data_IF_871742796041
#
_entry.id   IF_871742796041
#
_cell.length_a   1.000
_cell.length_b   1.000
_cell.length_c   1.000
_cell.angle_alpha   90.00
_cell.angle_beta   90.00
_cell.angle_gamma   90.00
#
_symmetry.space_group_name_H-M   'P 1'
#
loop_
_entity.id
_entity.type
_entity.pdbx_description
1 polymer ?
#
# COMPACT_ATOMS: atom_id res chain seq x y z
N UNK A 1 -34.72 19.42 0.92
CA UNK A 1 -34.04 19.84 0.70
C UNK A 1 -32.70 20.52 1.10
N UNK A 2 -32.54 20.57 2.48
CA UNK A 2 -31.57 21.11 3.14
C UNK A 2 -30.57 20.23 3.07
N UNK A 3 -29.96 19.15 3.05
CA UNK A 3 -29.00 18.07 3.84
C UNK A 3 -27.81 18.14 2.38
N UNK A 4 -27.61 18.44 1.04
CA UNK A 4 -26.74 18.74 0.42
C UNK A 4 -25.41 19.85 0.59
N UNK A 5 -25.97 20.71 0.82
CA UNK A 5 -25.15 21.60 1.32
C UNK A 5 -23.92 21.69 2.21
N UNK A 6 -25.04 21.01 3.83
CA UNK A 6 -23.41 20.73 4.74
C UNK A 6 -22.75 19.31 4.62
N UNK A 7 -23.43 18.40 3.99
CA UNK A 7 -22.67 17.22 3.50
C UNK A 7 -21.70 17.42 2.50
N UNK A 8 -21.68 18.20 1.21
CA UNK A 8 -20.57 19.19 0.45
C UNK A 8 -19.73 19.37 1.25
N UNK A 9 -20.17 20.78 2.24
CA UNK A 9 -18.64 21.39 3.02
C UNK A 9 -18.37 20.62 3.72
N UNK A 10 -18.99 19.37 4.72
CA UNK A 10 -17.88 18.11 5.09
C UNK A 10 -16.99 17.54 4.30
N UNK A 11 -17.35 17.21 3.27
CA UNK A 11 -16.14 16.25 2.18
C UNK A 11 -14.88 17.09 1.83
N UNK A 12 -15.78 18.34 1.21
CA UNK A 12 -14.58 19.61 1.08
C UNK A 12 -13.82 19.32 2.33
N UNK A 13 -14.21 19.68 3.57
CA UNK A 13 -13.39 19.88 4.73
C UNK A 13 -12.42 18.84 4.69
N UNK A 14 -12.91 17.45 4.53
CA UNK A 14 -11.90 16.16 4.77
C UNK A 14 -10.80 16.09 3.18
N UNK A 15 -11.33 16.92 2.27
CA UNK A 15 -10.26 16.55 1.10
C UNK A 15 -9.22 17.45 1.47
N UNK A 16 -9.54 18.75 2.08
CA UNK A 16 -8.31 19.88 2.18
C UNK A 16 -7.78 18.87 3.71
N UNK A 17 -8.45 18.53 4.26
CA UNK A 17 -7.50 17.80 5.60
C UNK A 17 -6.33 16.59 5.22
N UNK A 18 -7.21 15.47 4.27
CA UNK A 18 -6.29 14.86 3.27
C UNK A 18 -4.80 15.19 2.58
N UNK A 19 -5.18 16.52 2.14
CA UNK A 19 -3.89 17.20 0.96
C UNK A 19 -3.13 17.71 2.28
N UNK A 20 -3.32 18.55 3.36
CA UNK A 20 -2.93 18.68 4.27
C UNK A 20 -1.84 17.77 5.00
N UNK A 21 -2.32 16.89 5.47
CA UNK A 21 -1.73 15.45 5.98
C UNK A 21 -0.54 15.10 4.60
N UNK A 22 -1.03 14.47 3.90
CA UNK A 22 -0.62 13.92 2.56
C UNK A 22 0.65 15.17 2.42
N UNK A 23 0.89 16.20 2.45
CA UNK A 23 1.80 16.97 2.05
C UNK A 23 3.03 16.95 3.22
N UNK A 24 2.28 17.02 4.32
CA UNK A 24 2.80 16.94 5.68
C UNK A 24 3.55 15.84 6.01
N UNK A 25 3.44 14.52 5.86
CA UNK A 25 3.68 13.12 5.90
C UNK A 25 4.90 12.93 4.88
N UNK A 26 4.63 13.27 3.70
CA UNK A 26 5.69 12.99 2.40
C UNK A 26 7.01 14.17 2.67
N UNK A 27 6.62 14.87 3.34
CA UNK A 27 7.76 15.81 3.20
C UNK A 27 8.60 14.98 4.92
N UNK A 28 8.24 15.15 5.79
CA UNK A 28 8.87 14.39 6.83
C UNK A 28 9.06 13.18 6.61
N UNK A 29 9.13 12.23 5.54
CA UNK A 29 9.31 10.77 5.13
C UNK A 29 10.14 10.91 3.98
N UNK A 30 10.26 12.16 3.18
CA UNK A 30 11.51 12.84 2.62
C UNK A 30 12.92 13.20 3.65
N UNK A 31 12.60 13.53 4.44
CA UNK A 31 13.94 13.94 5.25
C UNK A 31 14.37 12.87 6.06
N UNK A 32 13.98 11.48 5.91
CA UNK A 32 14.29 10.31 6.48
C UNK A 32 15.73 10.12 6.00
N UNK A 33 16.91 9.60 6.47
CA UNK A 33 18.37 9.35 6.03
C UNK A 33 17.54 7.97 5.40
N UNK A 34 18.74 7.36 4.65
CA UNK A 34 18.55 6.10 3.85
C UNK A 34 18.32 5.06 5.11
N UNK A 35 19.28 5.27 6.03
CA UNK A 35 19.90 4.18 6.65
C UNK A 35 18.94 4.25 7.84
N UNK A 36 18.06 5.33 8.03
CA UNK A 36 16.63 4.86 8.87
C UNK A 36 15.56 4.85 7.98
N UNK A 37 15.68 4.49 6.97
CA UNK A 37 14.87 3.67 6.32
C UNK A 37 15.07 2.56 5.95
N UNK A 38 16.22 2.02 5.82
CA UNK A 38 16.87 0.71 5.88
C UNK A 38 16.64 -0.13 7.11
N UNK A 39 16.81 0.55 8.24
CA UNK A 39 16.56 0.19 9.57
C UNK A 39 14.99 -0.25 9.76
N UNK A 40 14.35 0.66 9.51
CA UNK A 40 13.19 0.53 10.10
C UNK A 40 12.10 0.04 9.18
N UNK A 41 12.70 0.08 7.45
CA UNK A 41 12.30 -1.29 6.49
C UNK A 41 12.31 -2.70 7.38
N UNK A 42 13.64 -2.95 7.51
CA UNK A 42 14.22 -4.40 8.06
C UNK A 42 12.82 -4.85 9.17
N UNK A 43 12.96 -3.78 10.18
CA UNK A 43 12.02 -4.19 11.00
C UNK A 43 10.55 -4.57 10.52
N UNK A 44 9.99 -3.97 9.79
CA UNK A 44 9.01 -4.06 9.15
C UNK A 44 8.71 -5.39 8.61
N UNK A 45 9.92 -5.99 7.49
CA UNK A 45 10.22 -6.71 6.66
C UNK A 45 9.96 -8.08 8.15
N UNK A 46 10.80 -7.93 8.96
CA UNK A 46 10.54 -8.91 10.00
C UNK A 46 9.31 -9.31 10.79
N UNK A 47 8.05 -7.91 10.85
CA UNK A 47 6.83 -8.14 11.44
C UNK A 47 5.80 -8.96 10.35
N UNK A 48 5.90 -8.26 8.92
CA UNK A 48 5.14 -8.91 7.92
C UNK A 48 5.42 -10.14 7.40
N UNK A 49 6.62 -10.55 7.27
CA UNK A 49 7.39 -11.94 7.19
C UNK A 49 6.38 -12.74 7.94
N UNK A 50 6.31 -12.62 9.18
CA UNK A 50 6.06 -13.69 10.53
C UNK A 50 4.74 -13.78 10.87
N UNK A 51 3.34 -12.92 9.90
CA UNK A 51 2.24 -13.01 9.40
C UNK A 51 1.48 -14.04 9.60
N UNK A 52 0.41 -15.11 9.95
CA UNK A 52 0.26 -15.89 9.56
C UNK A 52 -0.72 -15.79 8.35
N UNK A 53 -1.15 -14.89 8.27
CA UNK A 53 -2.12 -14.44 7.22
C UNK A 53 -0.98 -14.75 5.77
N UNK A 54 0.10 -14.03 5.87
CA UNK A 54 1.16 -14.02 4.69
C UNK A 54 1.94 -15.26 4.52
N UNK A 55 1.70 -16.04 5.43
CA UNK A 55 2.60 -17.36 5.35
C UNK A 55 1.53 -18.36 4.75
N UNK A 56 0.40 -18.17 5.12
CA UNK A 56 -0.54 -18.94 3.94
C UNK A 56 -1.06 -18.43 2.76
N UNK A 57 -0.65 -17.80 2.62
CA UNK A 57 -0.89 -17.10 1.07
C UNK A 57 -0.39 -17.55 -0.68
N UNK A 58 -0.37 -18.10 -1.02
CA UNK A 58 0.35 -18.66 -2.31
C UNK A 58 1.04 -17.35 -3.12
N UNK A 59 -0.16 -16.35 -3.46
CA UNK A 59 -0.62 -15.20 -4.34
C UNK A 59 -0.80 -13.82 -3.62
N UNK A 60 0.39 -13.34 -4.03
CA UNK A 60 0.90 -12.23 -2.66
C UNK A 60 1.21 -10.76 -3.89
N UNK A 61 0.10 -9.95 -3.75
CA UNK A 61 0.35 -8.35 -4.44
C UNK A 61 0.89 -7.52 -3.72
N UNK A 62 2.48 -7.04 -3.92
CA UNK A 62 3.21 -6.38 -3.41
C UNK A 62 3.54 -4.83 -4.30
N UNK A 63 3.79 -4.00 -3.66
CA UNK A 63 4.65 -2.58 -4.54
C UNK A 63 5.92 -2.83 -4.43
N UNK A 64 6.44 -1.66 -5.51
CA UNK A 64 7.92 -1.76 -5.88
C UNK A 64 8.17 -0.06 -5.12
N UNK A 65 8.77 -0.24 -3.79
CA UNK A 65 9.30 1.03 -3.18
C UNK A 65 10.00 1.62 -4.24
N UNK A 66 9.49 3.37 -3.94
CA UNK A 66 10.60 4.36 -4.73
C UNK A 66 10.86 4.56 -3.08
N UNK A 67 11.37 6.11 -3.53
CA UNK A 67 12.28 7.17 -2.90
C UNK A 67 12.56 6.66 -1.63
N UNK A 68 11.57 7.15 -0.31
CA UNK A 68 11.90 7.08 0.66
C UNK A 68 10.77 5.90 1.67
N UNK A 69 10.34 5.49 0.46
CA UNK A 69 9.27 4.04 1.54
C UNK A 69 9.46 2.95 1.89
N UNK A 70 8.76 2.01 2.51
CA UNK A 70 9.54 1.19 3.04
C UNK A 70 10.09 -0.12 1.83
N UNK A 71 11.08 -0.43 2.11
CA UNK A 71 11.74 -1.27 1.30
C UNK A 71 11.06 -2.61 1.07
N UNK A 72 10.51 -2.40 -0.13
CA UNK A 72 9.72 -4.05 -0.49
C UNK A 72 10.15 -5.25 -1.03
N UNK A 73 11.45 -4.51 -1.39
CA UNK A 73 13.05 -5.45 -2.22
C UNK A 73 12.85 -6.95 -1.31
N UNK A 74 13.58 -7.22 -0.06
CA UNK A 74 13.83 -7.94 0.41
C UNK A 74 12.49 -8.67 1.07
N UNK A 75 11.60 -8.17 1.00
CA UNK A 75 10.55 -8.50 1.55
C UNK A 75 10.30 -9.90 0.14
N UNK A 76 9.81 -9.17 -1.43
CA UNK A 76 9.85 -9.83 -2.45
C UNK A 76 10.98 -10.81 -2.44
N UNK A 77 11.90 -10.75 -2.37
CA UNK A 77 13.04 -11.97 -2.22
C UNK A 77 12.87 -13.10 -1.48
N UNK A 78 12.35 -12.51 0.16
CA UNK A 78 11.92 -13.59 1.10
C UNK A 78 10.60 -14.37 0.57
N UNK A 79 9.31 -13.52 -0.06
CA UNK A 79 8.71 -14.08 -0.52
C UNK A 79 8.76 -15.40 -1.82
N UNK A 80 9.41 -15.09 -2.77
CA UNK A 80 9.80 -15.64 -4.21
C UNK A 80 10.85 -17.41 -3.21
N UNK A 81 11.41 -16.44 -2.28
CA UNK A 81 12.62 -17.86 -1.70
C UNK A 81 11.14 -19.18 -0.73
N UNK A 82 10.32 -18.51 -0.79
CA UNK A 82 9.62 -18.91 0.45
C UNK A 82 8.30 -19.68 -0.91
N UNK A 83 8.59 -19.95 -2.02
CA UNK A 83 7.70 -20.44 -3.50
C UNK A 83 6.73 -19.76 -3.59
N UNK A 84 6.65 -18.69 -2.98
CA UNK A 84 4.97 -17.52 -3.39
C UNK A 84 5.33 -17.00 -4.68
N UNK A 85 3.94 -16.53 -5.50
CA UNK A 85 3.80 -15.83 -6.74
C UNK A 85 3.26 -14.65 -6.33
N UNK A 86 4.44 -13.91 -6.89
CA UNK A 86 4.64 -12.50 -6.55
C UNK A 86 4.25 -11.55 -7.79
N UNK A 87 3.53 -10.96 -7.09
CA UNK A 87 2.52 -9.92 -7.89
C UNK A 87 2.88 -8.79 -8.03
N UNK A 88 2.99 -7.55 -8.80
CA UNK A 88 3.51 -6.31 -8.56
C UNK A 88 2.01 -5.64 -9.72
N UNK A 89 2.18 -4.25 -9.49
CA UNK A 89 0.83 -3.28 -10.48
C UNK A 89 1.65 -3.12 -11.26
N UNK A 90 0.97 -2.68 -12.16
CA UNK A 90 1.39 -1.42 -13.35
C UNK A 90 -0.01 -0.97 -13.61
N UNK A 91 0.96 0.41 -13.93
CA UNK A 91 -0.62 1.46 -14.14
C UNK A 91 -1.11 1.53 -15.67
N UNK A 92 -2.16 1.59 -15.52
CA UNK A 92 -2.99 1.99 -16.75
C UNK A 92 -3.98 3.06 -16.84
N UNK A 93 -4.63 3.27 -18.20
CA UNK A 93 -5.60 4.39 -17.73
C UNK A 93 -6.70 4.56 -17.15
N UNK A 94 -6.97 3.30 -16.87
CA UNK A 94 -8.01 3.21 -15.85
C UNK A 94 -7.89 2.91 -14.61
N UNK A 95 -6.33 2.75 -14.00
CA UNK A 95 -6.17 1.58 -12.68
C UNK A 95 -4.79 1.19 -12.77
N UNK A 96 -4.74 0.19 -12.06
CA UNK A 96 -3.82 -1.14 -12.06
C UNK A 96 -3.90 -2.25 -12.96
N UNK A 97 -3.02 -2.56 -13.68
CA UNK A 97 -3.22 -4.18 -14.34
C UNK A 97 -2.25 -5.03 -12.76
N UNK A 98 -2.78 -6.15 -12.98
CA UNK A 98 -1.35 -6.90 -11.60
C UNK A 98 -0.65 -8.13 -12.97
N UNK A 99 0.83 -8.26 -12.68
CA UNK A 99 1.60 -8.72 -12.91
C UNK A 99 2.45 -9.90 -12.07
N UNK A 100 2.25 -10.68 -12.78
CA UNK A 100 3.44 -11.86 -12.07
C UNK A 100 4.61 -11.49 -12.22
N UNK A 101 5.58 -11.85 -11.02
CA UNK A 101 7.20 -11.58 -11.42
C UNK A 101 8.14 -12.51 -10.66
N UNK A 102 8.90 -13.11 -11.44
CA UNK A 102 9.93 -13.96 -11.32
C UNK A 102 10.91 -13.47 -10.90
N UNK A 103 11.95 -14.33 -9.75
CA UNK A 103 13.32 -13.91 -9.30
C UNK A 103 14.24 -13.43 -10.27
N UNK A 104 14.98 -12.28 -10.32
CA UNK A 104 15.65 -11.72 -11.42
C UNK A 104 14.72 -10.99 -12.49
N UNK A 105 13.45 -10.92 -12.80
CA UNK A 105 12.93 -9.80 -13.49
C UNK A 105 12.93 -8.88 -13.43
N UNK A 106 13.19 -7.82 -14.81
CA UNK A 106 13.89 -6.61 -14.18
C UNK A 106 12.71 -5.56 -14.54
N UNK A 107 12.62 -4.58 -13.56
CA UNK A 107 11.60 -3.76 -13.71
C UNK A 107 11.66 -3.10 -14.52
N UNK A 108 10.63 -2.03 -15.20
CA UNK A 108 10.84 -1.05 -16.22
C UNK A 108 10.52 0.26 -15.87
N UNK A 109 10.77 1.51 -15.91
CA UNK A 109 10.35 2.76 -15.50
C UNK A 109 8.87 2.86 -15.83
N UNK A 110 8.28 3.01 -15.13
CA UNK A 110 6.81 2.91 -15.52
C UNK A 110 6.19 4.54 -14.85
N UNK A 111 4.72 4.37 -14.60
CA UNK A 111 4.34 6.00 -14.65
C UNK A 111 4.58 6.41 -13.03
N UNK A 112 4.71 7.57 -13.10
CA UNK A 112 5.63 8.81 -11.59
C UNK A 112 7.02 8.21 -11.44
N UNK A 113 7.82 7.61 -12.04
CA UNK A 113 8.84 6.67 -11.89
C UNK A 113 8.97 5.78 -10.72
N UNK A 114 7.66 5.12 -10.84
CA UNK A 114 7.84 3.36 -9.95
C UNK A 114 8.30 2.56 -11.07
N UNK A 115 9.00 1.66 -10.38
CA UNK A 115 9.49 0.44 -11.18
C UNK A 115 8.26 -0.52 -11.21
N UNK A 116 7.85 -0.69 -12.60
CA UNK A 116 6.93 -1.70 -13.30
C UNK A 116 7.23 -2.69 -13.78
N UNK A 117 6.07 -3.49 -13.45
CA UNK A 117 6.58 -5.41 -14.60
C UNK A 117 6.21 -4.88 -16.28
N UNK A 118 7.35 -5.68 -16.60
CA UNK A 118 6.60 -5.54 -18.07
C UNK A 118 5.77 -5.59 -18.41
N UNK A 119 5.10 -5.19 -19.92
CA UNK A 119 3.62 -5.05 -20.20
C UNK A 119 3.49 -6.90 -20.67
N UNK A 120 4.46 -7.40 -21.13
CA UNK A 120 4.45 -8.49 -21.66
C UNK A 120 4.35 -9.57 -20.78
N UNK A 121 4.72 -9.50 -18.96
CA UNK A 121 4.44 -9.89 -18.12
C UNK A 121 2.83 -11.00 -17.56
N UNK A 122 2.95 -12.32 -17.38
CA UNK A 122 1.79 -12.96 -17.43
C UNK A 122 1.14 -11.99 -16.42
N UNK A 123 -0.19 -11.89 -16.85
CA UNK A 123 -1.16 -10.89 -15.65
C UNK A 123 -1.85 -12.09 -14.84
N UNK A 124 -2.57 -11.12 -14.34
CA UNK A 124 -2.90 -11.69 -13.06
C UNK A 124 -4.44 -11.10 -12.22
N UNK A 125 -5.79 -11.92 -12.37
CA UNK A 125 -6.79 -11.57 -12.22
C UNK A 125 -6.99 -10.93 -10.53
N UNK A 126 -7.15 -9.77 -10.33
CA UNK A 126 -7.64 -9.27 -8.52
C UNK A 126 -7.89 -10.40 -7.87
N UNK A 127 -8.82 -11.55 -7.92
CA UNK A 127 -9.44 -12.30 -7.51
C UNK A 127 -8.10 -13.81 -6.62
N UNK A 128 -7.20 -13.61 -7.64
CA UNK A 128 -6.73 -14.59 -7.43
C UNK A 128 -5.58 -14.15 -6.22
N UNK A 129 -5.61 -12.67 -5.88
CA UNK A 129 -4.73 -12.65 -4.66
C UNK A 129 -5.28 -12.46 -3.63
N UNK A 130 -4.09 -13.56 -2.60
CA UNK A 130 -4.39 -13.90 -1.37
C UNK A 130 -4.49 -12.71 -0.14
N UNK A 131 -3.40 -12.17 -0.35
CA UNK A 131 -2.85 -11.69 0.39
C UNK A 131 -1.97 -9.75 -0.29
N UNK A 132 -2.40 -8.77 0.11
CA UNK A 132 -1.83 -7.33 -0.50
C UNK A 132 -1.26 -6.11 0.51
N UNK A 133 0.20 -6.69 0.09
CA UNK A 133 0.76 -4.99 0.81
C UNK A 133 0.43 -3.99 -0.27
N UNK A 134 0.27 -3.23 0.57
CA UNK A 134 -0.22 -2.04 -0.03
C UNK A 134 0.55 -0.86 0.91
N UNK A 135 0.92 0.36 -0.36
CA UNK A 135 1.67 1.32 0.37
C UNK A 135 0.61 2.87 0.71
N UNK A 136 1.66 3.45 1.80
CA UNK A 136 0.68 4.43 2.40
C UNK A 136 1.51 5.82 2.69
N UNK A 137 1.06 6.77 2.69
CA UNK A 137 1.99 8.57 3.29
C UNK A 137 1.17 8.31 4.24
N UNK A 138 0.33 8.44 5.14
CA UNK A 138 -0.85 8.05 6.46
C UNK A 138 -1.52 7.11 6.46
N UNK A 139 -1.66 6.36 7.42
CA UNK A 139 -2.54 5.23 7.75
C UNK A 139 -3.08 5.45 9.33
N UNK A 140 -4.31 5.13 9.52
CA UNK A 140 -5.30 5.04 10.95
C UNK A 140 -5.05 3.57 11.19
N UNK A 141 -5.34 3.36 12.79
CA UNK A 141 -6.15 2.28 13.25
C UNK A 141 -7.42 1.32 12.85
N UNK A 142 -8.16 1.97 12.34
CA UNK A 142 -9.02 1.78 11.62
C UNK A 142 -8.95 1.46 10.12
N UNK A 143 -7.71 1.47 9.42
CA UNK A 143 -7.00 0.67 8.14
C UNK A 143 -7.22 1.89 7.45
N UNK A 144 -7.91 2.98 7.26
CA UNK A 144 -8.27 4.04 6.34
C UNK A 144 -6.81 4.81 6.09
N UNK A 145 -6.42 4.59 4.73
CA UNK A 145 -4.84 5.41 4.40
C UNK A 145 -5.32 6.37 3.86
N UNK A 146 -3.84 7.25 3.22
CA UNK A 146 -3.78 8.14 2.53
C UNK A 146 -2.70 7.77 1.39
N UNK A 147 -2.59 7.74 0.15
CA UNK A 147 -1.60 7.67 -0.82
C UNK A 147 -1.32 8.62 -1.38
N UNK A 148 -0.70 8.98 -2.67
CA UNK A 148 -0.28 9.55 -3.29
C UNK A 148 -1.31 10.57 -3.93
N UNK A 149 -2.56 10.20 -4.32
CA UNK A 149 -4.13 10.95 -4.79
C UNK A 149 -4.79 10.58 -5.99
N UNK A 150 -3.12 9.75 -6.61
CA UNK A 150 -4.34 9.04 -8.00
C UNK A 150 -5.34 7.77 -7.13
N UNK A 151 -5.75 7.28 -6.64
CA UNK A 151 -6.98 6.76 -5.95
C UNK A 151 -6.62 4.96 -6.46
N UNK A 152 -6.11 4.74 -6.80
CA UNK A 152 -5.44 3.60 -7.72
C UNK A 152 -5.52 2.58 -6.47
N UNK A 153 -5.17 2.50 -5.75
CA UNK A 153 -5.39 1.45 -4.90
C UNK A 153 -6.81 1.39 -4.17
N UNK A 154 -7.75 2.38 -4.14
CA UNK A 154 -9.14 2.68 -3.06
C UNK A 154 -9.96 1.81 -4.84
N UNK A 155 -10.10 1.81 -6.26
CA UNK A 155 -10.13 0.83 -7.01
C UNK A 155 -9.67 -0.38 -6.84
N UNK A 156 -8.75 -0.44 -6.63
CA UNK A 156 -8.71 -1.91 -6.85
C UNK A 156 -8.37 -3.05 -5.58
N UNK A 157 -8.63 -2.52 -4.86
CA UNK A 157 -8.89 -2.74 -3.22
C UNK A 157 -9.97 -3.95 -3.01
N UNK A 158 -11.48 -3.04 -4.01
CA UNK A 158 -12.47 -3.69 -3.74
C UNK A 158 -12.58 -5.06 -4.92
N UNK A 159 -11.64 -4.99 -5.68
CA UNK A 159 -11.16 -6.18 -6.48
C UNK A 159 -10.87 -7.07 -5.92
N UNK A 160 -9.79 -7.22 -4.92
CA UNK A 160 -9.16 -8.18 -4.13
C UNK A 160 -10.03 -8.80 -3.01
N UNK A 161 -11.25 -9.45 -3.74
CA UNK A 161 -11.96 -10.27 -3.38
C UNK A 161 -11.54 -11.54 -2.09
N UNK A 162 -11.49 -11.41 -0.81
CA UNK A 162 -11.04 -12.33 -0.32
C UNK A 162 -9.38 -12.34 0.44
N UNK A 163 -8.89 -11.18 -0.09
CA UNK A 163 -7.14 -10.80 0.36
C UNK A 163 -7.25 -10.36 1.37
N UNK A 164 -6.44 -10.99 2.39
CA UNK A 164 -5.86 -10.00 3.05
C UNK A 164 -5.30 -8.61 2.87
N UNK A 165 -5.50 -7.26 3.20
CA UNK A 165 -4.86 -6.55 2.71
C UNK A 165 -4.10 -5.85 3.73
N UNK A 166 -2.71 -5.35 3.74
CA UNK A 166 -1.86 -5.23 4.89
C UNK A 166 -0.87 -3.19 4.45
N UNK A 167 -1.13 -2.29 5.26
CA UNK A 167 -0.18 -1.14 4.41
C UNK A 167 0.87 -1.86 5.60
N UNK A 168 2.37 -1.28 4.51
CA UNK A 168 3.25 -1.17 4.85
C UNK A 168 3.79 0.44 5.05
N UNK A 169 3.88 1.03 6.05
CA UNK A 169 4.42 2.66 6.86
C UNK A 169 5.41 2.34 7.68
N UNK A 170 5.83 3.52 8.34
CA UNK A 170 7.01 3.61 9.65
C UNK A 170 5.57 4.10 10.62
N UNK A 171 6.38 4.11 11.29
CA UNK A 171 5.44 4.10 12.98
C UNK A 171 4.75 5.26 12.94
N UNK A 172 5.94 6.70 12.41
CA UNK A 172 5.70 7.86 12.10
C UNK A 172 4.35 8.79 11.17
N UNK A 173 4.16 7.40 10.52
CA UNK A 173 3.01 7.42 9.51
C UNK A 173 1.95 6.88 9.88
N UNK A 174 1.31 6.47 11.32
CA UNK A 174 0.32 6.26 11.62
C UNK A 174 0.05 7.54 12.54
N UNK A 175 -1.21 7.78 12.28
CA UNK A 175 -2.33 8.70 12.64
C UNK A 175 -3.40 8.53 13.49
N UNK A 176 -3.81 9.24 14.16
CA UNK A 176 -5.05 9.17 15.20
C UNK A 176 -6.22 8.67 14.22
N UNK A 177 -6.14 9.31 13.28
CA UNK A 177 -7.60 9.76 11.78
C UNK A 177 -7.19 9.57 10.95
N UNK A 178 -7.55 9.21 10.12
CA UNK A 178 -7.67 9.64 8.43
C UNK A 178 -8.91 10.50 8.11
N UNK A 179 -9.25 11.55 7.52
CA UNK A 179 -10.17 12.01 7.22
C UNK A 179 -10.91 11.17 5.99
N UNK A 180 -11.56 9.69 6.06
CA UNK A 180 -11.81 9.17 5.00
C UNK A 180 -13.08 10.07 4.53
N UNK A 181 -12.88 9.61 3.40
CA UNK A 181 -14.37 9.69 2.27
C UNK A 181 -15.00 8.74 2.27
N UNK A 182 -16.40 8.59 1.28
CA UNK A 182 -17.36 7.10 0.91
C UNK A 182 -16.71 6.15 0.41
N UNK A 183 -15.79 6.44 -0.66
CA UNK A 183 -14.95 5.52 -1.60
C UNK A 183 -13.56 5.28 -1.10
N UNK A 184 -13.26 5.71 -0.28
CA UNK A 184 -11.73 5.30 0.76
C UNK A 184 -12.22 3.77 1.11
N UNK A 185 -11.10 2.77 0.50
CA UNK A 185 -11.28 1.38 1.13
C UNK A 185 -10.24 1.04 2.30
N UNK A 186 -10.52 0.92 3.41
CA UNK A 186 -9.82 0.51 4.28
C UNK A 186 -9.33 -0.83 4.13
N UNK A 187 -8.16 -1.19 4.76
CA UNK A 187 -7.06 -2.43 5.23
C UNK A 187 -7.67 -3.34 6.13
N UNK A 188 -7.35 -4.49 5.86
CA UNK A 188 -7.13 -5.25 7.33
C UNK A 188 -6.22 -5.12 8.59
N UNK A 189 -4.71 -4.91 7.97
CA UNK A 189 -3.58 -4.65 8.73
C UNK A 189 -3.05 -3.62 8.71
N UNK A 190 -2.04 -2.90 9.33
CA UNK A 190 -1.23 -2.44 9.31
C UNK A 190 -0.11 -2.52 10.19
N UNK A 191 1.51 -2.58 9.45
CA UNK A 191 2.74 -2.90 9.73
C UNK A 191 3.19 -2.06 9.63
N UNK A 192 4.00 -1.24 11.00
CA UNK A 192 5.20 -0.68 11.03
C UNK A 192 6.29 -1.12 11.93
N UNK A 193 7.17 -0.48 11.93
CA UNK A 193 9.14 -0.66 12.52
C UNK A 193 8.37 -1.32 14.07
N UNK A 194 7.73 -0.45 14.70
CA UNK A 194 6.60 -0.19 15.80
C UNK A 194 5.81 -1.72 16.22
N UNK A 195 4.79 -1.76 15.55
CA UNK A 195 3.45 -2.77 15.59
C UNK A 195 2.96 -3.19 14.52
N UNK A 196 2.11 -4.10 14.61
CA UNK A 196 1.35 -4.97 14.04
C UNK A 196 0.06 -4.52 14.68
N UNK A 197 -0.67 -4.00 13.87
CA UNK A 197 -2.44 -3.25 13.93
C UNK A 197 -3.33 -4.14 13.10
N UNK A 198 -4.06 -5.21 14.31
CA UNK A 198 -5.50 -5.39 13.41
C UNK A 198 -6.55 -4.54 13.27
N UNK A 199 -6.97 -4.06 11.68
CA UNK A 199 -7.93 -3.01 11.96
C UNK A 199 -9.35 -3.43 12.05
N UNK A 200 -10.23 -2.75 13.10
CA UNK A 200 -11.20 -3.47 13.54
C UNK A 200 -12.08 -2.21 13.11
N UNK A 201 -13.58 -3.05 11.29
CA UNK A 201 -13.78 -2.21 10.72
C UNK A 201 -15.51 -2.23 11.45
#
# INVERSE_FOLDING_TARGET
VIGGGAERAEHELRRRAKLSLRNQLRTVRAALPASACDARSAEIAKRVLALPELERATTVLAFASIRNEVRTRPIIEAMHSAGKRVVLPRVVEDGLVLHLVEPGDELVDGAFSVPEPRREAPQIEPSEVEFALVPALAVDPRGYRIGYGGGYYDKLLPALRGARTCVLAYDFQLVAEVPELPFDAAVDLVVTDARVIRAVV
#
